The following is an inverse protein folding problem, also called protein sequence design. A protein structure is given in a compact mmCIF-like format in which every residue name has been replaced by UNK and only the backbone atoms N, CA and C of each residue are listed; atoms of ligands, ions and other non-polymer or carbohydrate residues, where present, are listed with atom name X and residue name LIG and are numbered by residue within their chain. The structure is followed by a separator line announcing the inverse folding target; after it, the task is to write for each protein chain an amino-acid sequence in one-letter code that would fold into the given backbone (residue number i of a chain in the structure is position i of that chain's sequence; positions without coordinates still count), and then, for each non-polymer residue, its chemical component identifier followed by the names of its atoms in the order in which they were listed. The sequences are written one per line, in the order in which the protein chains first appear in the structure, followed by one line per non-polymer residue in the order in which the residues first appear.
data_IF_839356843970
#
_entry.id   IF_839356843970
#
_cell.length_a   1.000
_cell.length_b   1.000
_cell.length_c   1.000
_cell.angle_alpha   90.00
_cell.angle_beta   90.00
_cell.angle_gamma   90.00
#
_symmetry.space_group_name_H-M   'P 1'
#
loop_
_entity.id
_entity.type
_entity.pdbx_description
1 polymer ?
#
# COMPACT_ATOMS: atom_id res chain seq x y z
N UNK A 1 12.41 -10.22 4.45
CA UNK A 1 13.08 -9.50 5.26
C UNK A 1 12.67 -9.89 6.76
N UNK A 2 13.85 -10.61 7.55
CA UNK A 2 13.28 -10.87 8.77
C UNK A 2 12.62 -10.20 9.50
N UNK A 3 12.01 -10.18 10.39
CA UNK A 3 11.36 -9.20 11.41
C UNK A 3 11.76 -9.16 12.54
N UNK A 4 12.72 -7.94 12.35
CA UNK A 4 13.25 -7.02 13.34
C UNK A 4 12.56 -7.31 14.53
N UNK A 5 12.84 -8.18 15.91
CA UNK A 5 12.20 -7.76 17.11
C UNK A 5 12.13 -6.95 17.90
N UNK A 6 10.77 -6.47 18.22
CA UNK A 6 10.26 -5.33 18.54
C UNK A 6 10.91 -4.96 19.92
N UNK A 7 11.24 -3.65 20.03
CA UNK A 7 12.25 -3.57 21.34
C UNK A 7 11.25 -3.83 22.39
N UNK A 8 11.79 -4.06 23.55
CA UNK A 8 11.23 -4.43 24.96
C UNK A 8 10.71 -3.30 25.41
N UNK A 9 9.72 -3.01 26.07
CA UNK A 9 9.32 -1.58 26.92
C UNK A 9 9.38 -1.90 28.08
N UNK A 10 9.16 -0.97 29.07
CA UNK A 10 8.82 -0.49 30.12
C UNK A 10 7.61 -1.08 30.82
N UNK A 11 6.76 -1.87 31.78
CA UNK A 11 5.60 -1.87 31.97
C UNK A 11 4.48 -0.78 32.26
N UNK A 12 5.25 0.68 32.34
CA UNK A 12 4.66 2.16 32.16
C UNK A 12 4.50 1.78 30.46
N UNK A 13 5.42 1.97 29.88
CA UNK A 13 5.19 1.71 28.34
C UNK A 13 4.68 1.29 27.83
N UNK A 14 4.38 0.27 28.08
CA UNK A 14 3.43 -0.84 27.44
C UNK A 14 1.81 -0.37 27.73
N UNK A 15 1.45 0.16 29.03
CA UNK A 15 0.53 0.48 29.20
C UNK A 15 0.12 1.67 28.43
N UNK A 16 1.03 2.68 28.23
CA UNK A 16 0.52 3.82 26.86
C UNK A 16 0.35 3.40 25.75
N UNK A 17 1.14 2.06 25.67
CA UNK A 17 0.55 1.41 24.07
C UNK A 17 -0.62 1.09 24.40
N UNK A 18 -0.58 0.23 25.09
CA UNK A 18 -2.38 -0.52 24.91
C UNK A 18 -3.41 0.79 25.22
N UNK A 19 -3.45 1.47 26.17
CA UNK A 19 -4.74 2.59 26.36
C UNK A 19 -4.81 3.33 24.66
N UNK A 20 -3.40 3.64 23.76
CA UNK A 20 -3.44 4.51 22.99
C UNK A 20 -3.83 3.10 21.55
N UNK A 21 -3.64 1.70 21.87
CA UNK A 21 -4.57 1.10 20.90
C UNK A 21 -5.80 1.40 21.36
N UNK A 22 -6.46 0.85 22.21
CA UNK A 22 -7.91 0.50 22.69
C UNK A 22 -8.49 2.27 22.03
N UNK A 23 -7.74 3.24 22.30
CA UNK A 23 -8.46 4.18 21.28
C UNK A 23 -8.71 4.23 19.58
N UNK A 24 -7.50 3.44 19.41
CA UNK A 24 -7.57 3.38 17.63
C UNK A 24 -8.34 2.52 17.14
N UNK A 25 -8.96 1.75 17.95
CA UNK A 25 -9.88 0.14 17.48
C UNK A 25 -11.18 0.16 18.03
N UNK A 26 -11.39 1.41 18.86
CA UNK A 26 -12.49 1.71 19.73
C UNK A 26 -13.51 2.97 18.24
N UNK A 27 -12.43 4.27 18.54
CA UNK A 27 -13.14 5.38 18.35
C UNK A 27 -12.74 5.43 16.85
N UNK A 28 -11.71 5.12 16.18
CA UNK A 28 -11.32 5.34 14.91
C UNK A 28 -11.50 4.31 13.93
N UNK A 29 -11.96 4.89 12.55
CA UNK A 29 -12.64 3.30 11.69
C UNK A 29 -11.18 2.81 10.54
N UNK A 30 -10.16 2.34 11.59
CA UNK A 30 -9.01 2.05 11.55
C UNK A 30 -8.68 0.61 10.56
N UNK A 31 -7.70 0.36 9.49
CA UNK A 31 -7.72 -0.69 9.40
C UNK A 31 -6.57 -1.40 10.37
N UNK A 32 -7.03 -2.70 10.74
CA UNK A 32 -6.11 -3.20 11.35
C UNK A 32 -4.50 -3.13 11.20
N UNK A 33 -3.91 -3.28 9.94
CA UNK A 33 -2.62 -2.86 9.23
C UNK A 33 -2.20 -1.57 9.98
N UNK A 34 -3.26 -0.33 9.77
CA UNK A 34 -2.58 0.95 10.16
C UNK A 34 -2.66 0.91 11.30
N UNK A 35 -3.39 0.38 12.43
CA UNK A 35 -3.62 0.31 14.12
C UNK A 35 -2.15 -0.27 14.52
N UNK A 36 -1.64 -1.40 13.61
CA UNK A 36 -0.52 -2.09 14.02
C UNK A 36 0.92 -1.21 13.32
N UNK A 37 1.15 -0.56 12.41
CA UNK A 37 2.18 0.37 12.26
C UNK A 37 2.14 1.53 12.88
N UNK A 38 1.18 2.35 13.53
CA UNK A 38 1.13 3.35 14.78
C UNK A 38 1.66 2.85 16.05
N UNK A 39 1.11 1.56 16.27
CA UNK A 39 1.45 0.70 17.44
C UNK A 39 2.81 0.67 17.16
N UNK A 40 3.42 0.01 16.12
CA UNK A 40 4.90 -0.48 15.58
C UNK A 40 6.25 0.86 15.86
N UNK A 41 5.65 1.61 15.69
CA UNK A 41 5.97 3.39 15.37
C UNK A 41 6.30 3.89 16.48
N UNK A 42 5.40 4.02 17.31
CA UNK A 42 5.16 4.52 18.54
C UNK A 42 6.38 3.87 20.19
N UNK A 43 5.91 2.44 19.54
CA UNK A 43 7.00 1.50 20.24
C UNK A 43 8.08 1.72 20.25
N UNK A 44 8.47 1.95 18.71
CA UNK A 44 9.94 2.71 18.62
C UNK A 44 10.49 3.71 19.28
N UNK A 45 9.63 4.51 18.77
CA UNK A 45 10.10 6.07 20.00
C UNK A 45 9.78 5.93 21.26
N UNK A 46 8.81 5.31 22.21
CA UNK A 46 9.06 4.70 23.26
C UNK A 46 10.27 4.08 23.95
N UNK A 47 10.85 3.49 22.83
CA UNK A 47 11.88 2.29 23.64
C UNK A 47 13.12 3.35 22.92
N UNK A 48 13.22 4.32 22.18
CA UNK A 48 14.20 5.32 22.00
C UNK A 48 14.77 6.43 23.36
N UNK A 49 12.77 6.61 24.13
CA UNK A 49 13.44 7.60 24.96
C UNK A 49 13.70 6.66 26.69
N UNK A 50 13.39 5.68 26.37
CA UNK A 50 13.92 4.76 27.45
C UNK A 50 15.03 4.67 27.13
N UNK A 51 15.73 4.28 26.16
CA UNK A 51 17.10 4.00 26.25
C UNK A 51 18.47 5.49 26.50
N UNK A 52 17.71 6.08 26.48
CA UNK A 52 18.44 7.39 26.79
C UNK A 52 18.04 8.09 28.35
N UNK A 53 17.16 7.06 28.76
CA UNK A 53 17.33 7.86 30.49
C UNK A 53 18.61 7.76 30.93
N UNK A 54 18.95 8.68 32.25
CA UNK A 54 20.61 8.63 33.00
C UNK A 54 20.78 7.28 33.06
N UNK A 55 21.89 6.24 32.69
CA UNK A 55 22.37 5.53 32.88
C UNK A 55 22.99 5.69 34.43
N UNK A 56 22.66 4.87 35.06
CA UNK A 56 23.12 4.26 36.22
C UNK A 56 22.45 4.20 37.51
N UNK A 57 20.86 4.23 37.48
CA UNK A 57 19.94 3.77 38.05
C UNK A 57 19.34 2.17 37.50
N UNK A 58 18.93 1.44 38.58
CA UNK A 58 18.48 0.51 38.44
C UNK A 58 16.89 0.16 38.13
N UNK A 59 16.33 1.25 37.92
CA UNK A 59 15.17 1.83 36.99
C UNK A 59 15.49 2.32 35.92
N UNK A 60 15.60 1.45 34.63
CA UNK A 60 15.56 1.94 33.43
C UNK A 60 14.23 3.08 33.10
N UNK A 61 14.83 3.80 32.69
CA UNK A 61 13.82 5.39 32.53
C UNK A 61 12.26 5.24 31.77
N UNK A 62 11.67 5.06 32.32
CA UNK A 62 10.19 4.38 31.49
C UNK A 62 9.16 5.84 30.85
N UNK A 63 9.09 5.03 29.67
CA UNK A 63 8.22 6.44 28.72
C UNK A 63 7.42 6.81 29.60
N UNK A 64 7.58 8.07 29.55
CA UNK A 64 6.44 9.17 29.90
C UNK A 64 6.06 10.25 29.06
N UNK A 65 5.28 10.35 28.41
CA UNK A 65 4.78 10.82 27.46
C UNK A 65 4.49 12.91 27.88
N UNK A 66 4.02 13.28 28.98
CA UNK A 66 4.42 14.57 29.36
C UNK A 66 5.66 15.18 29.77
N UNK A 67 6.71 14.06 29.77
CA UNK A 67 8.19 14.56 29.66
C UNK A 67 8.87 14.86 28.47
N UNK A 68 8.34 14.57 26.86
CA UNK A 68 8.29 14.25 25.57
C UNK A 68 8.30 15.66 25.64
N UNK A 69 9.04 16.66 25.43
CA UNK A 69 9.30 18.09 24.31
C UNK A 69 9.25 17.92 22.92
N UNK A 70 9.00 19.36 22.31
CA UNK A 70 9.33 19.70 21.29
C UNK A 70 10.79 19.26 20.84
N UNK A 71 12.08 19.42 21.47
CA UNK A 71 13.59 18.96 21.07
C UNK A 71 13.67 17.48 21.04
N UNK A 72 12.52 16.91 21.95
CA UNK A 72 13.36 15.35 22.14
C UNK A 72 12.64 14.83 20.51
N UNK A 73 11.35 15.44 19.84
CA UNK A 73 10.69 14.77 18.61
C UNK A 73 11.92 15.04 17.30
N UNK A 74 12.60 16.32 17.81
CA UNK A 74 13.58 16.56 16.49
C UNK A 74 14.67 15.52 17.01
N UNK A 75 15.29 15.71 17.96
CA UNK A 75 16.17 14.67 18.01
C UNK A 75 16.14 13.21 17.50
N UNK A 76 14.85 12.40 17.67
CA UNK A 76 14.25 11.08 17.30
C UNK A 76 14.02 11.32 15.68
N UNK A 77 13.85 12.49 15.27
CA UNK A 77 13.79 12.75 13.67
C UNK A 77 14.68 12.47 13.24
N UNK A 78 16.18 13.34 13.40
CA UNK A 78 17.59 13.22 13.44
C UNK A 78 18.28 11.77 13.53
N UNK A 79 18.06 11.20 14.85
CA UNK A 79 18.06 9.66 14.81
C UNK A 79 17.75 9.11 13.32
N UNK A 80 16.43 8.72 13.15
CA UNK A 80 15.91 8.00 12.37
C UNK A 80 16.47 8.80 11.25
N UNK A 81 16.82 9.85 10.45
CA UNK A 81 17.63 9.83 9.51
C UNK A 81 18.99 9.75 9.28
N UNK A 82 19.93 10.01 10.30
CA UNK A 82 21.29 10.04 10.05
C UNK A 82 21.71 8.91 11.14
N UNK A 83 21.56 7.90 11.73
CA UNK A 83 21.36 7.15 12.82
C UNK A 83 21.02 5.63 11.93
N UNK A 84 19.76 5.58 11.67
CA UNK A 84 19.12 4.06 11.21
C UNK A 84 19.06 4.64 9.58
N UNK A 85 19.61 5.95 9.35
CA UNK A 85 19.25 6.31 7.68
C UNK A 85 18.26 5.99 6.70
N UNK A 86 17.30 5.67 7.61
CA UNK A 86 15.85 5.72 6.97
C UNK A 86 15.34 6.57 5.82
N UNK A 87 14.44 6.20 4.95
CA UNK A 87 13.88 6.38 3.29
C UNK A 87 12.76 7.83 4.36
N UNK A 88 12.94 9.03 3.60
CA UNK A 88 12.13 9.77 4.27
C UNK A 88 10.81 9.68 4.43
N UNK A 89 10.02 9.25 3.51
CA UNK A 89 8.59 8.38 3.84
C UNK A 89 8.50 7.40 4.64
N UNK A 90 9.37 6.68 5.51
CA UNK A 90 9.60 5.76 6.69
C UNK A 90 9.68 6.72 7.88
N UNK A 91 10.29 7.80 8.15
CA UNK A 91 10.77 9.05 8.77
C UNK A 91 9.31 9.78 9.14
N UNK A 92 8.81 10.33 7.92
CA UNK A 92 7.52 11.00 7.81
C UNK A 92 6.32 10.09 8.49
N UNK A 93 6.40 8.85 8.38
CA UNK A 93 5.10 7.74 8.85
C UNK A 93 5.65 7.70 10.22
N UNK A 94 6.94 7.67 10.80
CA UNK A 94 7.17 7.59 12.35
C UNK A 94 6.53 9.00 12.58
N UNK A 95 6.71 10.14 12.16
CA UNK A 95 6.34 11.46 12.63
C UNK A 95 5.03 11.92 12.69
N UNK A 96 4.04 10.96 11.60
CA UNK A 96 2.69 11.60 11.51
C UNK A 96 2.51 10.33 12.59
N UNK A 97 2.51 9.63 12.65
CA UNK A 97 2.29 8.45 14.16
C UNK A 97 2.24 9.63 15.03
N UNK A 98 3.50 10.02 15.39
CA UNK A 98 3.53 10.42 16.61
C UNK A 98 2.54 12.22 17.17
N UNK A 99 2.94 12.94 15.54
CA UNK A 99 1.60 14.13 15.75
C UNK A 99 0.29 13.24 16.26
N UNK A 100 -0.40 12.23 15.48
CA UNK A 100 -1.53 12.11 15.52
C UNK A 100 -1.51 11.83 17.42
N UNK A 101 -0.77 11.03 17.87
CA UNK A 101 -0.83 10.24 18.99
C UNK A 101 -0.48 11.48 20.14
N UNK A 102 0.08 12.28 19.83
CA UNK A 102 0.28 13.79 21.22
C UNK A 102 -0.97 14.24 20.48
N UNK A 103 -1.68 14.89 19.97
CA UNK A 103 -2.66 15.52 19.25
C UNK A 103 -3.85 14.67 20.34
N UNK A 104 -3.95 13.39 20.38
CA UNK A 104 -4.87 12.88 20.65
C UNK A 104 -4.94 12.88 22.66
N UNK A 105 -3.07 13.28 22.84
CA UNK A 105 -3.53 12.94 24.33
C UNK A 105 -3.88 14.12 25.02
N UNK A 106 -3.44 15.65 23.99
CA UNK A 106 -3.90 16.57 24.31
C UNK A 106 -5.15 17.37 24.23
N UNK A 107 -5.73 16.17 23.05
CA UNK A 107 -7.52 15.96 23.50
C UNK A 107 -8.09 15.51 24.65
N UNK A 108 -7.42 14.48 24.90
CA UNK A 108 -7.74 14.47 26.26
C UNK A 108 -7.82 14.95 27.17
N UNK A 109 -6.68 16.01 27.54
CA UNK A 109 -6.38 17.14 28.44
C UNK A 109 -4.98 16.91 29.33
N UNK A 110 -4.99 15.51 28.87
CA UNK A 110 -3.32 14.97 29.29
C UNK A 110 -2.10 15.66 29.09
N UNK A 111 -2.10 16.59 28.03
CA UNK A 111 -0.91 17.71 28.14
C UNK A 111 -1.43 18.92 27.55
N UNK A 112 -1.03 20.04 28.10
CA UNK A 112 -1.33 21.25 28.01
C UNK A 112 -1.19 22.11 26.31
N UNK A 113 -0.01 21.08 25.68
CA UNK A 113 0.30 21.87 24.50
C UNK A 113 0.80 20.19 23.71
N UNK A 114 0.47 20.38 22.65
CA UNK A 114 0.86 19.29 21.47
C UNK A 114 2.92 19.57 21.02
N UNK A 115 3.46 18.53 21.51
CA UNK A 115 4.86 19.11 21.01
C UNK A 115 5.17 18.31 20.11
N UNK A 116 4.43 18.00 19.39
CA UNK A 116 4.85 17.55 17.83
C UNK A 116 4.11 18.40 17.10
N UNK A 117 3.10 19.41 17.12
CA UNK A 117 2.43 19.85 16.44
C UNK A 117 3.86 20.70 15.23
N UNK A 118 5.20 21.34 15.87
CA UNK A 118 5.54 22.16 15.00
C UNK A 118 6.70 21.79 14.50
N UNK A 119 6.49 20.07 14.73
CA UNK A 119 7.77 19.23 14.14
C UNK A 119 7.20 18.61 12.59
N UNK A 120 8.36 19.96 12.18
CA UNK A 120 8.36 19.39 9.98
C UNK A 120 8.60 18.12 9.82
N UNK A 121 8.00 17.84 8.92
CA UNK A 121 8.25 16.68 7.90
C UNK A 121 9.70 16.86 7.55
N UNK A 122 10.19 15.71 7.34
CA UNK A 122 11.37 15.52 6.03
C UNK A 122 10.93 15.93 4.85
N UNK A 123 11.49 16.59 4.30
CA UNK A 123 11.25 17.05 2.18
C UNK A 123 11.30 15.98 1.77
N UNK A 124 10.61 15.33 0.97
CA UNK A 124 10.40 14.13 -0.11
C UNK A 124 10.90 14.69 -1.06
N UNK A 125 11.90 14.19 -1.96
CA UNK A 125 11.64 14.24 -3.42
C UNK A 125 10.52 13.08 -4.15
N UNK A 126 9.19 13.86 -5.31
CA UNK A 126 8.67 13.06 -5.76
C UNK A 126 9.15 12.01 -6.85
N UNK A 127 9.82 11.29 -6.67
CA UNK A 127 10.22 10.28 -7.73
C UNK A 127 8.85 9.74 -8.31
N UNK A 128 8.76 9.44 -9.62
CA UNK A 128 7.75 8.67 -10.28
C UNK A 128 8.09 7.44 -10.02
N UNK A 129 6.54 6.77 -9.59
CA UNK A 129 6.67 5.25 -9.24
C UNK A 129 7.47 4.30 -10.00
N UNK A 130 7.94 3.40 -10.20
CA UNK A 130 8.52 2.87 -11.55
C UNK A 130 7.16 2.05 -11.91
N UNK A 131 7.37 2.17 -12.89
CA UNK A 131 6.28 0.83 -13.96
C UNK A 131 6.95 0.12 -14.92
N UNK A 132 5.90 -1.16 -15.43
CA UNK A 132 6.65 -1.29 -17.01
C UNK A 132 6.78 -0.41 -17.95
N UNK A 133 7.66 -0.78 -18.85
CA UNK A 133 7.41 -0.19 -20.01
C UNK A 133 6.86 -0.83 -20.75
N UNK A 134 6.50 -0.48 -22.46
CA UNK A 134 6.00 -1.91 -23.35
C UNK A 134 6.71 -3.30 -23.11
N UNK A 135 7.72 -2.74 -23.75
CA UNK A 135 9.31 -4.27 -23.52
C UNK A 135 8.91 -5.02 -22.68
N UNK A 136 8.80 -4.37 -21.38
CA UNK A 136 9.03 -5.63 -19.78
C UNK A 136 7.07 -5.85 -19.81
N UNK A 137 6.39 -5.11 -20.04
CA UNK A 137 5.12 -5.86 -20.18
C UNK A 137 4.48 -6.69 -20.62
N UNK A 138 5.58 -6.35 -22.49
CA UNK A 138 5.32 -8.00 -23.11
C UNK A 138 5.90 -8.68 -22.59
N UNK A 139 7.48 -8.53 -22.72
CA UNK A 139 8.61 -9.70 -21.64
C UNK A 139 7.89 -10.59 -20.62
N UNK A 140 7.39 -9.92 -19.93
CA UNK A 140 6.49 -10.80 -18.46
C UNK A 140 4.94 -11.23 -19.03
N UNK A 141 4.17 -10.80 -19.76
CA UNK A 141 3.10 -11.55 -20.31
C UNK A 141 3.79 -12.60 -21.25
N UNK A 142 4.59 -12.91 -21.87
CA UNK A 142 5.22 -13.60 -22.79
C UNK A 142 5.77 -15.05 -22.20
N UNK A 143 6.26 -14.49 -21.10
CA UNK A 143 6.82 -15.57 -19.86
C UNK A 143 6.19 -16.07 -18.97
N UNK A 144 4.99 -15.17 -18.63
CA UNK A 144 3.80 -16.07 -18.11
C UNK A 144 2.75 -16.89 -19.05
N UNK A 145 2.62 -16.80 -20.30
CA UNK A 145 2.03 -17.72 -21.27
C UNK A 145 3.12 -19.01 -21.66
N UNK A 146 4.27 -18.64 -21.59
CA UNK A 146 4.93 -19.76 -22.04
C UNK A 146 4.87 -20.84 -20.73
N UNK A 147 5.48 -20.11 -19.71
CA UNK A 147 5.64 -21.17 -18.45
C UNK A 147 4.71 -21.12 -17.33
N UNK A 148 3.37 -20.36 -17.23
CA UNK A 148 2.30 -20.18 -16.21
C UNK A 148 1.43 -20.96 -17.07
N UNK A 149 0.74 -21.35 -15.71
CA UNK A 149 -0.43 -21.88 -15.42
C UNK A 149 -1.64 -20.81 -15.75
N UNK A 150 -2.92 -21.74 -16.57
CA UNK A 150 -3.91 -20.93 -16.51
C UNK A 150 -4.18 -19.68 -15.27
N UNK A 151 -4.24 -19.89 -14.46
CA UNK A 151 -4.33 -19.22 -13.31
C UNK A 151 -3.30 -18.18 -12.99
N UNK A 152 -2.29 -18.35 -13.01
CA UNK A 152 -1.32 -17.33 -13.08
C UNK A 152 -0.92 -16.71 -14.42
N UNK A 153 -1.55 -16.99 -15.27
CA UNK A 153 -1.97 -16.03 -16.51
C UNK A 153 -2.84 -14.97 -16.04
N UNK A 154 -4.16 -15.73 -15.97
CA UNK A 154 -5.26 -14.94 -15.35
C UNK A 154 -4.91 -13.68 -14.44
N UNK A 155 -4.08 -14.36 -13.61
CA UNK A 155 -3.40 -13.24 -12.06
C UNK A 155 -3.02 -12.15 -12.89
N UNK A 156 -1.94 -12.72 -13.36
CA UNK A 156 -1.11 -11.12 -14.06
C UNK A 156 -1.97 -10.74 -14.97
N UNK A 157 -2.83 -10.91 -16.29
CA UNK A 157 -3.46 -10.18 -17.13
C UNK A 157 -4.64 -9.43 -16.15
N UNK A 158 -5.29 -10.40 -15.15
CA UNK A 158 -6.12 -9.25 -14.75
C UNK A 158 -5.45 -8.19 -13.87
N UNK A 159 -4.42 -7.76 -13.31
CA UNK A 159 -3.43 -7.15 -12.59
C UNK A 159 -3.33 -5.94 -13.95
N UNK A 160 -2.63 -6.10 -14.79
CA UNK A 160 -2.23 -5.49 -15.88
C UNK A 160 -3.43 -4.74 -16.05
N UNK A 161 -4.53 -5.19 -16.46
CA UNK A 161 -5.48 -5.00 -17.66
C UNK A 161 -6.87 -3.97 -16.20
N UNK A 162 -6.43 -4.07 -14.62
CA UNK A 162 -7.88 -3.81 -13.77
C UNK A 162 -7.02 -2.73 -13.17
N UNK A 163 -5.40 -2.74 -13.16
CA UNK A 163 -5.22 -2.02 -11.90
C UNK A 163 -5.41 -1.94 -10.60
N UNK A 164 -5.66 -3.47 -10.12
CA UNK A 164 -6.51 -3.76 -9.15
C UNK A 164 -5.09 -3.99 -7.87
N UNK A 165 -5.51 -3.43 -6.44
CA UNK A 165 -3.99 -4.05 -5.77
C UNK A 165 -3.93 -5.14 -5.50
N UNK A 166 -3.04 -5.66 -4.77
CA UNK A 166 -2.60 -6.80 -4.41
C UNK A 166 -3.80 -7.55 -3.60
N UNK A 167 -3.76 -6.96 -2.17
CA UNK A 167 -5.04 -7.25 -1.80
C UNK A 167 -6.15 -7.50 -2.26
N UNK A 168 -7.32 -6.58 -2.94
CA UNK A 168 -8.30 -6.42 -3.58
C UNK A 168 -8.26 -7.75 -4.64
N UNK A 169 -6.87 -8.29 -5.41
CA UNK A 169 -7.09 -9.67 -6.45
C UNK A 169 -6.99 -10.97 -4.87
N UNK A 170 -5.94 -10.74 -4.14
CA UNK A 170 -6.39 -11.90 -3.32
C UNK A 170 -7.42 -12.05 -2.21
N UNK A 171 -8.50 -10.90 -2.96
CA UNK A 171 -9.70 -11.18 -1.20
C UNK A 171 -10.84 -11.58 -2.41
N UNK A 172 -10.84 -11.47 -4.07
CA UNK A 172 -12.01 -11.94 -4.93
C UNK A 172 -12.14 -13.36 -4.67
N UNK A 173 -13.56 -13.72 -4.56
CA UNK A 173 -14.54 -14.60 -4.69
C UNK A 173 -14.93 -14.75 -6.40
N UNK A 174 -15.45 -16.18 -6.21
CA UNK A 174 -16.04 -16.23 -7.67
C UNK A 174 -17.97 -15.71 -7.95
N UNK A 175 -18.39 -15.33 -6.43
CA UNK A 175 -19.46 -14.00 -6.62
C UNK A 175 -19.00 -13.10 -7.02
N UNK A 176 -17.66 -12.27 -6.95
CA UNK A 176 -17.71 -11.15 -7.40
C UNK A 176 -16.90 -11.15 -8.84
N UNK A 177 -17.42 -12.15 -9.52
CA UNK A 177 -16.98 -12.22 -10.93
C UNK A 177 -18.32 -12.13 -11.94
N UNK A 178 -18.82 -11.12 -12.91
CA UNK A 178 -19.41 -11.07 -13.75
C UNK A 178 -18.98 -11.58 -15.39
N UNK A 179 -18.94 -12.55 -15.82
CA UNK A 179 -18.29 -12.78 -17.60
C UNK A 179 -19.60 -12.95 -17.95
N UNK A 180 -19.82 -12.20 -19.15
CA UNK A 180 -20.62 -12.32 -20.08
C UNK A 180 -20.34 -12.24 -21.34
N UNK A 181 -20.83 -12.65 -22.83
CA UNK A 181 -20.47 -12.90 -24.12
C UNK A 181 -19.33 -11.35 -24.50
N UNK A 182 -19.83 -10.28 -23.96
CA UNK A 182 -19.61 -9.23 -25.02
C UNK A 182 -19.30 -8.24 -23.59
N UNK A 183 -19.22 -8.28 -22.42
CA UNK A 183 -18.80 -7.58 -21.16
C UNK A 183 -18.69 -8.35 -19.89
N UNK A 184 -17.86 -7.68 -18.81
CA UNK A 184 -17.74 -8.67 -17.39
C UNK A 184 -17.67 -7.44 -16.65
N UNK A 185 -17.59 -7.78 -15.40
CA UNK A 185 -17.23 -6.51 -14.19
C UNK A 185 -16.80 -7.74 -13.27
N UNK A 186 -15.80 -7.22 -12.40
CA UNK A 186 -15.58 -7.10 -11.03
C UNK A 186 -16.04 -6.45 -9.91
N UNK A 187 -16.83 -6.88 -8.35
CA UNK A 187 -17.17 -6.19 -7.72
C UNK A 187 -15.84 -6.42 -6.88
N UNK A 188 -15.28 -5.18 -6.34
CA UNK A 188 -14.13 -5.02 -5.34
C UNK A 188 -14.72 -4.30 -3.93
N UNK A 189 -14.14 -4.71 -3.17
CA UNK A 189 -13.94 -4.34 -1.53
C UNK A 189 -13.68 -3.37 -1.60
N UNK A 190 -13.83 -1.85 -1.50
CA UNK A 190 -13.00 -0.81 -1.59
C UNK A 190 -12.81 -0.28 -0.09
N UNK A 191 -12.36 0.52 0.63
CA UNK A 191 -12.84 0.98 1.94
C UNK A 191 -13.86 1.86 2.18
N UNK A 192 -14.11 1.70 3.67
CA UNK A 192 -15.54 2.06 4.53
C UNK A 192 -16.49 1.30 3.88
N UNK A 193 -16.48 0.11 3.64
CA UNK A 193 -17.37 -0.89 3.08
C UNK A 193 -18.10 -0.20 1.74
N UNK A 194 -17.14 0.67 0.82
CA UNK A 194 -17.95 0.83 -0.58
C UNK A 194 -17.33 -0.66 -1.18
N UNK A 195 -18.55 -0.26 -2.83
CA UNK A 195 -18.33 -1.72 -3.33
C UNK A 195 -17.59 -0.57 -4.50
N UNK A 196 -16.36 -1.16 -5.43
CA UNK A 196 -16.01 -0.52 -6.77
C UNK A 196 -16.63 -1.73 -7.87
N UNK A 197 -17.11 -1.44 -8.86
CA UNK A 197 -17.38 -2.36 -10.10
C UNK A 197 -16.33 -2.30 -10.93
N UNK A 198 -15.18 -2.92 -11.59
CA UNK A 198 -14.41 -2.70 -12.08
C UNK A 198 -14.85 -3.39 -13.56
N UNK A 199 -14.59 -2.44 -14.80
CA UNK A 199 -15.12 -3.38 -15.95
C UNK A 199 -13.57 -4.06 -16.45
N UNK A 200 -13.98 -5.05 -17.84
CA UNK A 200 -13.11 -6.47 -17.85
C UNK A 200 -13.38 -5.69 -19.16
N UNK A 201 -12.07 -5.96 -19.82
CA UNK A 201 -11.67 -5.59 -21.46
C UNK A 201 -11.81 -7.51 -21.71
N UNK A 202 -11.76 -7.42 -22.89
CA UNK A 202 -11.83 -8.75 -23.91
C UNK A 202 -10.36 -9.71 -22.88
N UNK A 203 -9.47 -9.30 -22.84
CA UNK A 203 -8.30 -9.70 -22.81
C UNK A 203 -8.68 -10.46 -21.08
N UNK A 204 -8.49 -9.48 -20.51
CA UNK A 204 -8.96 -10.16 -19.04
C UNK A 204 -10.13 -11.25 -19.00
N UNK A 205 -11.49 -10.99 -19.43
CA UNK A 205 -12.39 -11.72 -19.58
C UNK A 205 -12.11 -13.35 -20.27
N UNK A 206 -10.94 -13.30 -21.50
CA UNK A 206 -10.56 -14.48 -22.26
C UNK A 206 -9.47 -15.00 -20.95
N UNK A 207 -8.45 -14.49 -20.20
CA UNK A 207 -7.72 -15.07 -19.55
C UNK A 207 -8.64 -15.87 -18.25
N UNK A 208 -9.81 -15.12 -17.73
CA UNK A 208 -10.15 -15.86 -16.21
C UNK A 208 -11.35 -16.89 -16.77
N UNK A 209 -11.88 -16.44 -18.21
CA UNK A 209 -12.72 -17.68 -18.64
C UNK A 209 -11.85 -18.67 -18.74
N UNK A 210 -10.57 -19.30 -19.10
CA UNK A 210 -9.83 -19.81 -19.58
C UNK A 210 -9.22 -20.43 -18.26
N UNK A 211 -8.77 -20.04 -17.26
CA UNK A 211 -8.52 -20.38 -16.11
C UNK A 211 -10.06 -21.06 -15.33
N UNK A 212 -10.87 -20.64 -15.22
CA UNK A 212 -12.25 -21.07 -14.54
C UNK A 212 -13.37 -21.01 -15.88
N UNK A 213 -14.07 -22.31 -16.48
CA UNK A 213 -14.79 -21.88 -17.29
C UNK A 213 -16.18 -21.96 -16.65
N UNK A 214 -16.05 -22.56 -15.44
CA UNK A 214 -17.76 -22.35 -14.87
C UNK A 214 -17.68 -20.58 -14.29
N UNK A 215 -17.31 -20.35 -14.10
CA UNK A 215 -17.30 -18.61 -13.84
C UNK A 215 -18.91 -17.85 -14.54
N UNK A 216 -18.83 -17.96 -15.94
CA UNK A 216 -20.13 -17.65 -16.52
C UNK A 216 -21.33 -17.73 -15.71
N UNK A 217 -20.84 -19.44 -15.13
CA UNK A 217 -22.57 -19.59 -14.32
C UNK A 217 -22.76 -20.17 -13.00
N UNK A 218 -21.83 -18.96 -12.09
CA UNK A 218 -21.41 -18.22 -10.84
C UNK A 218 -22.48 -17.47 -10.20
N UNK A 219 -22.61 -18.08 -9.16
CA UNK A 219 -23.88 -17.68 -8.40
C UNK A 219 -23.24 -16.21 -7.54
N UNK A 220 -24.27 -15.40 -7.34
CA UNK A 220 -24.01 -13.81 -6.49
C UNK A 220 -23.38 -14.61 -4.92
N UNK A 221 -24.03 -15.67 -4.78
CA UNK A 221 -23.47 -15.78 -2.85
C UNK A 221 -21.94 -17.07 -3.17
N UNK A 222 -21.45 -17.47 -4.52
CA UNK A 222 -20.41 -18.11 -4.51
C UNK A 222 -19.14 -17.78 -3.90
N UNK A 223 -18.98 -17.82 -2.24
CA UNK A 223 -17.91 -17.23 -1.73
C UNK A 223 -16.94 -17.74 -2.00
N UNK A 224 -16.57 -19.00 -2.26
CA UNK A 224 -15.60 -19.79 -3.09
C UNK A 224 -14.25 -18.59 -3.65
N UNK A 225 -12.71 -18.60 -2.75
CA UNK A 225 -11.79 -17.60 -3.58
C UNK A 225 -11.60 -17.92 -4.66
N UNK A 226 -11.81 -16.53 -5.44
CA UNK A 226 -11.14 -16.78 -6.81
C UNK A 226 -10.04 -17.34 -7.45
N UNK A 227 -9.06 -17.16 -6.55
CA UNK A 227 -7.52 -17.86 -7.06
C UNK A 227 -7.28 -18.38 -5.11
N UNK A 228 -6.76 -19.69 -5.83
CA UNK A 228 -5.95 -20.71 -4.65
C UNK A 228 -4.63 -20.32 -4.77
N UNK A 229 -3.97 -20.67 -3.67
CA UNK A 229 -2.20 -20.99 -3.74
C UNK A 229 -2.16 -22.66 -3.78
N UNK A 230 -1.04 -23.13 -5.14
CA UNK A 230 -0.46 -24.36 -5.21
C UNK A 230 -0.35 -24.90 -4.16
N UNK A 231 0.35 -24.55 -3.18
CA UNK A 231 1.27 -25.25 -2.61
C UNK A 231 -0.07 -25.58 -1.09
N UNK A 232 -1.10 -25.22 -0.87
CA UNK A 232 -1.87 -24.56 0.24
C UNK A 232 -3.02 -24.97 -0.06
N UNK A 233 -3.82 -24.96 -1.43
CA UNK A 233 -4.95 -25.08 -1.69
C UNK A 233 -6.06 -23.44 -0.92
N UNK A 234 -5.38 -23.34 -0.41
CA UNK A 234 -6.04 -22.32 0.13
C UNK A 234 -6.47 -20.97 -0.69
N UNK A 235 -6.44 -20.19 -0.07
CA UNK A 235 -6.82 -18.59 -0.35
C UNK A 235 -5.45 -17.88 -0.76
N UNK A 236 -5.03 -17.30 -2.07
CA UNK A 236 -3.72 -16.61 -2.46
C UNK A 236 -3.48 -15.32 -1.32
N UNK A 237 -2.09 -15.58 -0.99
CA UNK A 237 -1.89 -14.68 0.09
C UNK A 237 -1.25 -13.25 -0.44
N UNK A 238 -1.28 -11.74 -0.28
CA UNK A 238 -0.61 -10.58 -0.89
C UNK A 238 0.80 -11.09 -0.95
N UNK A 239 1.32 -12.03 -0.10
CA UNK A 239 2.83 -12.46 -0.30
C UNK A 239 3.17 -13.14 -1.29
N UNK A 240 2.21 -14.47 -1.36
CA UNK A 240 2.20 -15.34 -2.42
C UNK A 240 2.13 -14.68 -3.47
N UNK A 241 1.20 -13.45 -4.26
CA UNK A 241 0.89 -13.40 -5.36
C UNK A 241 2.53 -11.96 -5.78
N UNK A 242 3.03 -11.52 -4.57
CA UNK A 242 4.13 -10.70 -4.57
C UNK A 242 5.02 -12.10 -4.92
N UNK A 243 5.53 -13.44 -4.91
CA UNK A 243 6.45 -14.47 -5.47
C UNK A 243 6.22 -14.76 -6.50
N UNK A 244 4.70 -15.06 -7.01
CA UNK A 244 4.10 -15.15 -8.36
C UNK A 244 4.79 -14.31 -9.35
N UNK A 245 4.40 -13.07 -9.21
CA UNK A 245 5.13 -11.70 -9.85
C UNK A 245 6.33 -11.96 -10.12
N UNK A 246 7.34 -12.25 -8.99
CA UNK A 246 8.65 -11.95 -8.80
C UNK A 246 9.11 -13.21 -9.34
N UNK A 247 8.37 -14.06 -9.59
CA UNK A 247 8.89 -15.55 -10.55
C UNK A 247 8.77 -15.12 -12.28
N UNK A 248 7.69 -14.63 -12.28
CA UNK A 248 8.00 -14.15 -14.01
C UNK A 248 8.41 -12.90 -14.25
N UNK A 249 8.59 -12.54 -13.82
CA UNK A 249 9.60 -11.46 -13.77
C UNK A 249 10.92 -11.74 -13.89
N UNK A 250 11.59 -12.68 -12.78
CA UNK A 250 12.85 -13.38 -13.33
C UNK A 250 13.10 -13.83 -14.46
N UNK A 251 12.17 -14.66 -14.75
CA UNK A 251 11.73 -15.68 -16.18
C UNK A 251 11.97 -14.42 -17.52
N UNK A 252 11.21 -13.35 -17.49
CA UNK A 252 11.26 -12.31 -18.21
C UNK A 252 12.49 -11.06 -18.01
N UNK A 253 13.56 -11.76 -16.90
CA UNK A 253 14.71 -10.81 -17.03
C UNK A 253 14.50 -9.76 -16.66
N UNK A 254 13.46 -9.09 -15.87
CA UNK A 254 13.10 -8.32 -15.72
C UNK A 254 13.62 -7.83 -13.80
N UNK A 255 14.05 -7.14 -13.54
CA UNK A 255 14.56 -6.57 -12.20
C UNK A 255 13.20 -5.59 -10.90
N UNK A 256 13.26 -5.93 -10.15
CA UNK A 256 12.67 -5.35 -8.94
C UNK A 256 10.89 -5.47 -9.32
N UNK A 257 10.52 -6.20 -9.93
CA UNK A 257 9.11 -5.63 -10.41
C UNK A 257 8.45 -6.83 -9.17
N UNK A 258 7.14 -5.93 -8.94
CA UNK A 258 6.23 -5.74 -7.62
C UNK A 258 4.52 -5.85 -8.33
N UNK A 259 4.09 -6.44 -7.04
CA UNK A 259 2.71 -6.38 -7.72
C UNK A 259 1.90 -5.10 -7.82
N UNK A 260 2.37 -4.04 -7.21
CA UNK A 260 2.76 -2.21 -7.57
C UNK A 260 3.20 -1.60 -8.41
N UNK A 261 4.17 -2.62 -9.09
CA UNK A 261 4.13 -2.17 -10.51
C UNK A 261 3.52 -2.54 -11.67
N UNK A 262 2.51 -3.36 -11.46
CA UNK A 262 1.94 -3.43 -13.09
C UNK A 262 0.34 -3.08 -12.81
N UNK A 263 -0.10 -2.12 -11.30
CA UNK A 263 -0.70 -1.47 -11.01
C UNK A 263 -0.53 -0.11 -11.53
N UNK A 264 0.32 0.02 -10.91
CA UNK A 264 1.08 1.73 -11.64
C UNK A 264 1.39 1.75 -13.47
N UNK A 265 1.52 0.36 -13.86
CA UNK A 265 1.91 -0.02 -15.40
C UNK A 265 0.09 0.44 -16.19
N UNK A 266 -0.45 0.10 -15.66
CA UNK A 266 -2.05 0.22 -15.51
C UNK A 266 -2.20 1.65 -15.41
N UNK A 267 -2.15 2.10 -14.40
CA UNK A 267 -2.04 3.97 -14.19
C UNK A 267 -1.65 4.53 -15.38
N UNK A 268 -0.47 4.51 -15.48
CA UNK A 268 0.40 5.25 -16.42
C UNK A 268 -0.48 5.00 -18.22
N UNK A 269 -0.62 3.73 -18.63
CA UNK A 269 -1.52 3.68 -19.91
C UNK A 269 -2.98 3.97 -19.56
N UNK A 270 -3.51 4.18 -18.85
CA UNK A 270 -4.93 4.59 -18.71
C UNK A 270 -4.87 6.40 -18.72
N UNK A 271 -4.25 6.60 -17.81
CA UNK A 271 -3.34 8.11 -18.07
C UNK A 271 -3.49 8.50 -19.05
N UNK A 272 -2.99 7.91 -20.29
CA UNK A 272 -2.67 8.56 -21.67
C UNK A 272 -4.20 8.71 -22.43
N UNK A 273 -5.06 7.39 -21.84
CA UNK A 273 -6.41 7.52 -22.63
C UNK A 273 -7.76 8.18 -21.99
N UNK A 274 -7.42 8.39 -20.38
CA UNK A 274 -8.78 8.93 -19.96
C UNK A 274 -9.06 9.98 -19.55
N UNK A 275 -9.82 11.04 -18.77
CA UNK A 275 -9.33 12.06 -17.72
C UNK A 275 -9.18 11.25 -16.64
N UNK A 276 -8.83 12.19 -16.10
CA UNK A 276 -8.11 11.69 -14.25
C UNK A 276 -9.11 11.62 -13.85
N UNK A 277 -9.99 11.93 -13.75
CA UNK A 277 -11.29 11.93 -12.24
C UNK A 277 -11.75 10.51 -12.34
N UNK A 278 -11.91 9.95 -14.30
CA UNK A 278 -11.85 8.63 -14.83
C UNK A 278 -11.46 7.67 -14.51
N UNK A 279 -9.48 7.63 -14.00
CA UNK A 279 -8.49 6.58 -13.87
C UNK A 279 -8.60 7.10 -12.50
N UNK A 280 -9.16 8.27 -11.62
CA UNK A 280 -9.15 7.68 -9.90
C UNK A 280 -9.94 6.67 -9.41
N UNK A 281 -11.48 7.20 -10.75
CA UNK A 281 -12.63 6.06 -10.22
C UNK A 281 -11.79 4.82 -10.66
N UNK A 282 -11.90 4.30 -11.61
CA UNK A 282 -11.44 2.60 -12.26
C UNK A 282 -10.04 1.99 -11.06
N UNK A 283 -9.32 2.83 -10.38
CA UNK A 283 -8.58 2.87 -9.54
C UNK A 283 -8.59 2.77 -8.12
N UNK A 284 -10.14 3.47 -8.01
CA UNK A 284 -10.60 3.05 -6.68
C UNK A 284 -9.94 4.04 -5.53
N UNK A 285 -9.28 5.14 -6.22
CA UNK A 285 -8.51 6.39 -5.14
C UNK A 285 -9.59 7.18 -4.73
N UNK A 286 -9.68 7.58 -3.64
CA UNK A 286 -10.60 8.60 -2.87
C UNK A 286 -10.04 10.02 -2.80
N UNK A 287 -8.88 10.26 -3.03
CA UNK A 287 -8.31 11.40 -3.91
C UNK A 287 -7.71 11.74 -4.77
N UNK A 288 -7.88 12.67 -5.67
CA UNK A 288 -7.48 12.73 -7.24
C UNK A 288 -5.83 12.77 -7.17
N UNK A 289 -5.08 13.21 -5.64
CA UNK A 289 -3.70 13.53 -5.27
C UNK A 289 -2.90 12.46 -5.35
N UNK A 290 -3.62 10.82 -5.69
CA UNK A 290 -2.72 10.06 -5.53
C UNK A 290 -3.08 9.76 -6.76
N UNK A 291 -3.52 9.96 -8.05
CA UNK A 291 -3.97 9.82 -9.63
C UNK A 291 -2.67 10.69 -10.07
N UNK A 292 -2.64 11.95 -9.55
CA UNK A 292 -1.48 12.84 -9.95
C UNK A 292 -0.25 12.07 -10.44
N UNK A 293 0.08 11.57 -9.69
CA UNK A 293 1.29 10.71 -9.58
C UNK A 293 1.41 10.12 -11.18
N UNK A 294 0.43 9.59 -12.07
CA UNK A 294 0.13 8.91 -13.39
C UNK A 294 -0.11 10.15 -14.51
N UNK A 295 0.44 11.11 -14.47
CA UNK A 295 -0.41 12.81 -15.33
C UNK A 295 1.17 13.94 -14.94
N UNK A 296 1.76 13.42 -13.96
CA UNK A 296 2.98 14.41 -14.10
C UNK A 296 3.59 13.92 -14.79
N UNK A 297 4.10 15.00 -15.95
CA UNK A 297 4.72 14.58 -17.10
C UNK A 297 6.50 15.12 -16.83
N UNK A 298 7.22 14.23 -17.45
CA UNK A 298 8.72 14.42 -17.27
C UNK A 298 8.58 15.92 -17.74
N UNK A 299 10.13 16.33 -17.77
CA UNK A 299 10.77 17.57 -18.25
C UNK A 299 10.71 17.27 -20.07
N UNK A 300 10.82 15.97 -20.63
CA UNK A 300 11.33 15.33 -21.74
C UNK A 300 9.25 15.47 -22.18
N UNK A 301 8.44 14.84 -21.51
CA UNK A 301 6.90 14.94 -21.71
C UNK A 301 6.13 15.95 -21.95
N UNK A 302 6.65 17.08 -21.38
CA UNK A 302 6.25 18.31 -21.56
C UNK A 302 6.85 19.29 -22.33
N UNK A 303 8.16 19.20 -22.48
CA UNK A 303 8.45 19.88 -23.95
C UNK A 303 8.18 19.39 -25.47
N UNK A 304 7.76 17.58 -24.93
CA UNK A 304 6.92 17.03 -26.23
C UNK A 304 5.62 17.88 -26.74
N UNK A 305 4.85 18.28 -25.43
CA UNK A 305 3.36 18.35 -25.87
C UNK A 305 3.43 19.49 -26.21
N UNK A 306 4.10 20.29 -25.72
CA UNK A 306 4.26 22.21 -26.50
C UNK A 306 4.86 22.26 -27.55
N UNK A 307 5.42 21.58 -27.90
CA UNK A 307 6.10 21.22 -29.80
C UNK A 307 5.04 20.57 -30.40
N UNK A 308 3.74 19.89 -29.70
CA UNK A 308 2.76 19.02 -30.64
C UNK A 308 1.54 19.74 -30.99
N UNK A 309 1.73 21.00 -30.11
CA UNK A 309 0.48 21.86 -30.18
C UNK A 309 0.78 23.00 -31.36
N UNK A 310 -0.09 23.14 -32.14
CA UNK A 310 0.09 23.71 -33.21
C UNK A 310 -0.40 25.50 -33.26
N UNK A 311 1.03 26.56 -32.75
CA UNK A 311 0.67 27.80 -32.17
C UNK A 311 0.05 28.54 -33.70
N UNK A 312 -1.01 29.13 -33.31
CA UNK A 312 -1.50 30.16 -34.54
C UNK A 312 -0.82 31.58 -34.23
#
# INVERSE_FOLDING_TARGET
MKRVAQPELSAMGESVLSHYEQHLRVEEDLSVATVRNYLSDLRQFAAWCEARGPQGREHAASFTPEKVATPTLIEYRTYLQHLLQLKPTSVNRALVTLKRYFAWLEALGQLTSDPAKVVKLVGEEVIPPRHLDDQEEQALVAAVTKEGSARDQAILILMLHTGLRAREVCTLTRAHVRLGKRSGTLTVHGKRNKYLEVPLNATARAALAAYDPTLPQTHSHDLTPLFLSEKRHAKLSERGLGYLVKKYAQLAKLHDVSPHDLRHRFGYRMAASVPLHRLAQLMGHDSLDTTLIYVRGTPSDLQHAVETIAWV
#
